data_IF_007633866811
#
_entry.id   IF_007633866811
#
_cell.length_a   1.000
_cell.length_b   1.000
_cell.length_c   1.000
_cell.angle_alpha   90.00
_cell.angle_beta   90.00
_cell.angle_gamma   90.00
#
_symmetry.space_group_name_H-M   'P 1'
#
loop_
_entity.id
_entity.type
_entity.pdbx_description
1 polymer ?
#
# COMPACT_ATOMS: atom_id res chain seq x y z
N UNK A 1 21.44 -23.75 -2.21
CA UNK A 1 19.97 -22.39 -2.79
C UNK A 1 19.11 -22.48 -1.70
N UNK A 2 18.66 -21.35 -1.33
CA UNK A 2 17.85 -21.12 -0.08
C UNK A 2 16.08 -21.67 -0.98
N UNK A 3 15.17 -22.34 0.16
CA UNK A 3 14.28 -22.44 -0.27
C UNK A 3 13.72 -21.54 -1.22
N UNK A 4 13.61 -20.41 -1.48
CA UNK A 4 12.96 -18.90 -1.92
C UNK A 4 13.90 -18.80 -3.78
N UNK A 5 15.10 -19.21 -3.95
CA UNK A 5 15.83 -18.95 -5.04
C UNK A 5 14.96 -19.32 -6.16
N UNK A 6 14.78 -18.49 -7.08
CA UNK A 6 14.17 -18.89 -8.26
C UNK A 6 15.13 -20.36 -8.97
N UNK A 7 13.98 -20.93 -9.83
CA UNK A 7 14.94 -21.48 -10.74
C UNK A 7 15.88 -20.94 -11.87
N UNK A 8 15.08 -19.88 -12.18
CA UNK A 8 15.54 -18.80 -13.81
C UNK A 8 15.87 -17.62 -13.25
N UNK A 9 17.42 -16.95 -13.64
CA UNK A 9 17.78 -15.87 -13.11
C UNK A 9 19.16 -16.07 -13.95
N UNK A 10 20.25 -14.73 -14.14
CA UNK A 10 21.48 -14.76 -14.42
C UNK A 10 21.85 -14.38 -13.05
N UNK A 11 23.21 -15.53 -12.42
CA UNK A 11 23.85 -15.39 -11.57
C UNK A 11 24.67 -13.71 -10.99
N UNK A 12 25.36 -13.13 -11.95
CA UNK A 12 25.81 -12.03 -11.97
C UNK A 12 25.36 -11.16 -13.14
N UNK A 13 24.81 -10.10 -12.53
CA UNK A 13 24.54 -8.91 -13.76
C UNK A 13 26.06 -7.98 -13.93
N UNK A 14 26.05 -7.27 -15.00
CA UNK A 14 26.76 -7.05 -16.04
C UNK A 14 26.94 -4.96 -15.97
N UNK A 15 25.39 -4.65 -15.46
CA UNK A 15 25.04 -3.26 -15.71
C UNK A 15 24.88 -3.25 -13.74
N UNK A 16 25.09 -1.96 -13.22
CA UNK A 16 24.45 -1.56 -11.79
C UNK A 16 23.01 -1.45 -11.88
N UNK A 17 22.46 -1.49 -11.26
CA UNK A 17 20.50 -1.53 -10.73
C UNK A 17 20.72 -0.12 -10.92
N UNK A 18 19.85 0.96 -11.38
CA UNK A 18 19.23 1.87 -11.81
C UNK A 18 17.95 2.19 -11.52
N UNK A 19 17.04 1.27 -11.62
CA UNK A 19 15.25 1.29 -11.47
C UNK A 19 14.81 0.31 -10.16
N UNK A 20 13.90 0.53 -9.18
CA UNK A 20 12.87 0.16 -8.40
C UNK A 20 12.24 -0.60 -9.65
N UNK A 21 11.44 -1.50 -9.67
CA UNK A 21 10.62 -2.21 -10.84
C UNK A 21 9.44 -2.64 -10.00
N UNK A 22 8.17 -2.29 -9.58
CA UNK A 22 7.07 -2.27 -9.16
C UNK A 22 6.52 -2.92 -10.06
N UNK A 23 5.81 -4.09 -9.12
CA UNK A 23 5.13 -5.25 -9.96
C UNK A 23 3.56 -5.64 -9.24
N UNK A 24 2.43 -6.43 -9.39
CA UNK A 24 1.73 -6.99 -8.75
C UNK A 24 1.68 -8.87 -8.78
N UNK A 25 1.69 -9.65 -8.23
CA UNK A 25 1.73 -11.09 -8.38
C UNK A 25 0.64 -11.04 -9.55
N UNK A 26 0.09 -10.44 -9.29
CA UNK A 26 -1.51 -11.45 -9.93
C UNK A 26 -1.85 -12.37 -9.23
N UNK A 27 -1.97 -12.78 -8.16
CA UNK A 27 -2.34 -13.42 -7.18
C UNK A 27 -3.14 -12.32 -5.76
N UNK A 28 -3.94 -13.15 -5.13
CA UNK A 28 -4.96 -12.77 -3.98
C UNK A 28 -3.99 -11.85 -3.27
N UNK A 29 -4.44 -11.28 -2.53
CA UNK A 29 -3.79 -10.51 -1.04
C UNK A 29 -4.39 -11.66 0.04
N UNK A 30 -2.94 -11.50 0.67
CA UNK A 30 -3.44 -12.96 2.27
C UNK A 30 -1.56 -13.17 2.31
N UNK A 31 -2.41 -13.75 3.88
CA UNK A 31 -0.51 -13.93 4.46
C UNK A 31 -0.35 -15.06 3.78
N UNK A 32 1.08 -15.56 3.47
CA UNK A 32 1.64 -16.14 3.03
C UNK A 32 2.06 -16.55 1.41
N UNK A 33 1.14 -15.30 0.61
CA UNK A 33 1.44 -15.15 -0.88
C UNK A 33 2.42 -14.90 -1.32
N UNK A 34 3.17 -13.92 -0.62
CA UNK A 34 5.01 -13.89 -1.13
C UNK A 34 5.84 -15.22 -0.67
N UNK A 35 5.64 -15.91 0.34
CA UNK A 35 6.30 -17.39 0.60
C UNK A 35 5.97 -18.36 -0.98
N UNK A 36 4.24 -18.18 -1.22
CA UNK A 36 3.68 -18.87 -2.54
C UNK A 36 4.26 -18.93 -3.56
N UNK A 37 4.25 -17.75 -3.94
CA UNK A 37 4.55 -16.82 -5.10
C UNK A 37 6.17 -17.20 -5.26
N UNK A 38 7.32 -16.74 -4.50
CA UNK A 38 8.53 -16.72 -4.57
C UNK A 38 8.82 -19.01 -4.46
N UNK A 39 8.10 -19.40 -3.79
CA UNK A 39 7.94 -20.91 -4.14
C UNK A 39 7.59 -21.50 -5.76
N UNK A 40 6.73 -20.61 -6.39
CA UNK A 40 6.46 -20.67 -7.62
C UNK A 40 7.62 -20.27 -8.62
N UNK A 41 8.44 -19.46 -8.40
CA UNK A 41 9.41 -19.00 -9.08
C UNK A 41 10.56 -20.00 -8.77
N UNK A 42 10.96 -20.53 -7.70
CA UNK A 42 11.63 -21.83 -7.30
C UNK A 42 11.59 -23.05 -7.82
N UNK A 43 10.39 -23.56 -8.36
CA UNK A 43 9.70 -24.50 -8.36
C UNK A 43 10.43 -25.00 -10.02
N UNK A 44 10.46 -23.87 -10.71
CA UNK A 44 11.21 -23.89 -12.33
C UNK A 44 9.15 -23.94 -12.99
N UNK A 45 8.65 -24.04 -12.82
CA UNK A 45 7.30 -24.23 -13.63
C UNK A 45 7.23 -22.87 -14.40
N UNK A 46 7.86 -22.12 -13.99
CA UNK A 46 7.84 -20.76 -15.33
C UNK A 46 9.11 -19.68 -15.06
N UNK A 47 9.12 -19.36 -16.67
CA UNK A 47 10.55 -18.65 -16.81
C UNK A 47 10.67 -17.10 -16.38
N UNK A 48 10.07 -17.17 -15.18
CA UNK A 48 10.16 -15.42 -13.97
C UNK A 48 10.72 -15.82 -13.12
N UNK A 49 11.38 -14.72 -12.41
CA UNK A 49 11.82 -14.36 -11.32
C UNK A 49 11.47 -13.02 -10.87
N UNK A 50 11.60 -12.52 -9.44
CA UNK A 50 11.63 -11.48 -8.58
C UNK A 50 13.12 -11.26 -7.83
N UNK A 51 13.60 -10.33 -7.27
CA UNK A 51 14.51 -10.28 -6.22
C UNK A 51 13.75 -10.31 -4.88
N UNK A 52 12.63 -9.53 -4.97
CA UNK A 52 11.86 -9.47 -3.58
C UNK A 52 10.31 -9.63 -4.14
N UNK A 53 9.70 -10.63 -3.17
CA UNK A 53 7.87 -10.93 -3.14
C UNK A 53 7.32 -10.38 -1.74
N UNK A 54 6.46 -9.04 -1.51
CA UNK A 54 5.80 -9.19 -0.41
C UNK A 54 4.25 -9.29 -0.41
N UNK A 55 4.07 -9.39 0.48
CA UNK A 55 2.69 -9.20 0.96
C UNK A 55 2.01 -8.59 2.07
N UNK A 56 1.25 -8.98 3.06
CA UNK A 56 0.58 -8.08 4.19
C UNK A 56 1.91 -8.01 5.27
N UNK A 57 2.43 -9.06 5.76
CA UNK A 57 3.04 -9.30 6.81
C UNK A 57 4.22 -9.90 6.58
N UNK A 58 4.67 -10.43 5.27
CA UNK A 58 6.15 -10.94 5.29
C UNK A 58 6.67 -9.91 3.76
N UNK A 59 8.24 -9.84 4.10
CA UNK A 59 9.19 -9.67 2.80
C UNK A 59 9.72 -11.12 3.15
N UNK A 60 9.79 -11.23 1.15
CA UNK A 60 10.79 -12.50 1.03
C UNK A 60 11.66 -12.14 -0.08
N UNK A 61 13.02 -11.91 0.31
CA UNK A 61 14.58 -12.01 -0.46
C UNK A 61 14.18 -13.27 -1.00
N UNK A 62 14.61 -13.09 -2.75
CA UNK A 62 14.25 -14.23 -3.43
C UNK A 62 16.37 -14.11 -4.23
N UNK A 63 16.48 -13.24 -4.83
CA UNK A 63 17.71 -12.97 -5.14
C UNK A 63 18.61 -11.80 -5.37
N UNK A 64 19.70 -11.79 -4.36
CA UNK A 64 20.74 -10.84 -4.08
C UNK A 64 20.64 -9.73 -5.85
N UNK A 65 20.74 -8.25 -4.98
CA UNK A 65 20.64 -7.27 -6.23
C UNK A 65 21.70 -7.26 -7.50
N UNK A 66 22.66 -8.25 -6.69
CA UNK A 66 23.91 -8.32 -7.54
C UNK A 66 23.43 -9.61 -8.91
N UNK A 67 22.45 -10.66 -8.62
CA UNK A 67 21.87 -11.11 -9.64
C UNK A 67 20.65 -10.55 -10.68
N UNK A 68 20.17 -11.06 -11.87
CA UNK A 68 19.32 -10.55 -13.02
C UNK A 68 18.20 -11.57 -13.06
N UNK A 69 17.10 -10.94 -12.63
CA UNK A 69 15.64 -11.50 -12.34
C UNK A 69 14.94 -11.42 -13.39
N UNK A 70 14.14 -12.21 -14.08
CA UNK A 70 13.52 -12.05 -15.17
C UNK A 70 11.83 -11.99 -14.97
N UNK A 71 11.53 -10.50 -14.58
CA UNK A 71 10.24 -10.04 -14.69
C UNK A 71 10.06 -8.88 -15.61
N UNK A 72 10.41 -8.08 -15.74
CA UNK A 72 10.14 -7.06 -16.74
C UNK A 72 10.99 -6.58 -17.86
N UNK A 73 10.86 -7.31 -19.45
CA UNK A 73 12.08 -7.16 -20.39
C UNK A 73 11.77 -5.81 -20.61
N UNK A 74 13.52 -5.12 -20.87
CA UNK A 74 13.90 -3.81 -21.13
C UNK A 74 14.37 -3.88 -19.82
N UNK A 75 14.00 -3.82 -18.44
CA UNK A 75 15.11 -3.53 -17.18
C UNK A 75 15.14 -4.43 -16.51
N UNK A 76 15.23 -5.74 -17.01
CA UNK A 76 15.74 -7.28 -15.95
C UNK A 76 17.06 -6.74 -16.23
N UNK A 77 18.29 -6.07 -16.61
CA UNK A 77 19.93 -5.88 -16.37
C UNK A 77 20.08 -5.42 -15.66
N UNK A 78 19.08 -3.84 -15.30
CA UNK A 78 19.35 -2.78 -14.53
C UNK A 78 18.06 -2.39 -13.98
N UNK A 79 17.23 -3.00 -13.44
CA UNK A 79 16.52 -3.31 -12.51
C UNK A 79 16.66 -4.13 -11.21
N UNK A 80 16.24 -3.97 -10.06
CA UNK A 80 15.39 -4.42 -8.87
C UNK A 80 14.07 -4.90 -9.02
N UNK A 81 13.72 -6.06 -8.94
CA UNK A 81 12.34 -6.39 -9.50
C UNK A 81 11.50 -6.46 -7.86
N UNK A 82 10.59 -5.88 -7.52
CA UNK A 82 9.62 -6.11 -6.32
C UNK A 82 8.04 -6.75 -6.65
N UNK A 83 8.04 -7.73 -6.60
CA UNK A 83 6.09 -8.35 -6.38
C UNK A 83 5.75 -7.90 -5.64
N UNK A 84 3.84 -7.33 -5.17
CA UNK A 84 3.35 -7.25 -4.50
C UNK A 84 2.43 -8.48 -4.65
N UNK A 85 1.79 -8.37 -3.32
CA UNK A 85 0.82 -9.38 -3.58
C UNK A 85 -0.47 -8.47 -3.80
N UNK A 86 -1.33 -8.87 -4.84
CA UNK A 86 -2.50 -8.07 -5.16
C UNK A 86 -2.62 -8.11 -6.91
N UNK A 87 -3.51 -7.26 -7.42
CA UNK A 87 -3.74 -7.73 -8.58
C UNK A 87 -3.39 -6.11 -9.25
N UNK A 88 -3.34 -6.27 -10.65
CA UNK A 88 -2.84 -4.68 -11.58
C UNK A 88 -4.53 -3.94 -11.80
N UNK A 89 -5.83 -4.99 -11.61
CA UNK A 89 -6.61 -3.88 -11.96
C UNK A 89 -7.51 -3.92 -10.72
N UNK A 90 -6.85 -3.38 -9.54
CA UNK A 90 -7.39 -3.40 -8.23
C UNK A 90 -8.01 -1.86 -8.21
N UNK A 91 -9.03 -1.57 -7.66
CA UNK A 91 -9.16 -0.13 -7.73
C UNK A 91 -8.74 0.94 -6.70
N UNK A 92 -9.08 2.27 -6.45
CA UNK A 92 -8.41 2.64 -5.76
C UNK A 92 -8.79 2.48 -4.10
N UNK A 93 -10.20 2.23 -3.72
CA UNK A 93 -10.31 1.44 -2.50
C UNK A 93 -9.77 -0.02 -2.01
N UNK A 94 -9.41 -0.86 -3.01
CA UNK A 94 -8.86 -2.19 -2.81
C UNK A 94 -7.76 -2.05 -2.58
N UNK A 95 -6.77 -0.89 -3.05
CA UNK A 95 -5.17 -0.48 -2.69
C UNK A 95 -5.70 0.32 -1.35
N UNK A 96 -6.35 0.52 -0.66
CA UNK A 96 -6.69 1.18 0.57
C UNK A 96 -7.28 0.36 1.53
N UNK A 97 -7.07 -0.96 1.11
CA UNK A 97 -7.94 -1.89 2.33
C UNK A 97 -6.35 -2.47 2.93
N UNK A 98 -6.62 -2.79 4.57
CA UNK A 98 -5.74 -3.17 5.30
C UNK A 98 -4.74 -4.02 5.01
N UNK A 99 -4.61 -5.02 4.20
CA UNK A 99 -3.98 -5.73 3.48
C UNK A 99 -2.96 -5.02 2.55
N UNK A 100 -3.55 -4.55 2.01
CA UNK A 100 -2.69 -3.33 0.98
C UNK A 100 -2.03 -2.79 1.58
N UNK A 101 -2.57 -1.76 2.80
CA UNK A 101 -1.82 -0.60 3.00
C UNK A 101 -1.12 -1.10 4.44
N UNK A 102 -0.78 -2.28 4.46
CA UNK A 102 0.39 -3.47 5.59
C UNK A 102 1.03 -3.95 4.20
N UNK A 103 1.29 -3.81 3.96
CA UNK A 103 2.29 -4.33 2.04
C UNK A 103 3.01 -3.12 1.71
N UNK A 104 2.31 -2.64 1.68
CA UNK A 104 2.54 -1.13 1.12
C UNK A 104 3.56 -0.33 1.54
N UNK A 105 3.04 -0.95 3.23
CA UNK A 105 3.61 0.02 4.00
C UNK A 105 5.55 -1.25 4.50
N UNK A 106 5.25 -2.80 4.55
CA UNK A 106 6.47 -2.75 4.20
C UNK A 106 7.23 -3.21 3.13
N UNK A 107 6.92 -3.04 1.99
CA UNK A 107 7.59 -2.85 0.61
C UNK A 107 8.15 -1.53 0.67
N UNK A 108 7.68 -0.41 1.24
CA UNK A 108 8.59 0.78 1.40
C UNK A 108 9.85 0.94 1.73
N UNK A 109 9.53 0.41 3.41
CA UNK A 109 10.62 0.21 4.13
C UNK A 109 12.09 -0.88 3.55
N UNK A 110 11.50 -2.09 3.13
CA UNK A 110 12.11 -2.66 2.13
C UNK A 110 13.05 -2.17 0.84
N UNK A 111 12.04 -1.89 0.49
CA UNK A 111 12.98 -0.95 -0.99
C UNK A 111 13.65 0.39 -1.03
N UNK A 112 12.97 0.97 0.16
CA UNK A 112 14.20 1.87 0.57
C UNK A 112 15.36 1.61 0.69
N UNK A 113 15.61 0.78 1.98
CA UNK A 113 16.79 0.12 2.43
C UNK A 113 17.49 -0.21 1.15
N UNK A 114 16.78 -1.24 0.03
CA UNK A 114 17.53 -1.64 -0.76
C UNK A 114 17.91 -0.38 -1.94
N UNK A 115 17.22 0.74 -2.19
CA UNK A 115 17.59 1.47 -3.09
C UNK A 115 18.92 2.41 -2.53
N UNK A 116 18.88 2.95 -1.35
CA UNK A 116 19.86 3.40 -0.54
C UNK A 116 21.22 2.72 -0.63
N UNK A 117 20.89 1.50 -0.60
CA UNK A 117 22.12 0.56 -0.67
C UNK A 117 22.97 0.63 -2.38
N UNK A 118 21.72 0.89 -2.93
CA UNK A 118 22.19 0.91 -4.38
C UNK A 118 22.13 2.20 -5.09
N UNK A 119 22.36 3.27 -4.39
CA UNK A 119 22.32 4.60 -4.34
C UNK A 119 21.49 4.81 -5.60
N UNK A 120 20.03 4.35 -5.38
CA UNK A 120 18.45 4.51 -6.69
C UNK A 120 17.93 5.93 -5.93
N UNK A 121 18.00 6.83 -6.70
CA UNK A 121 16.98 8.14 -6.31
C UNK A 121 15.54 7.61 -5.83
N UNK A 122 14.83 8.10 -4.55
CA UNK A 122 13.76 7.77 -4.33
C UNK A 122 13.02 8.39 -4.72
N UNK A 123 12.86 8.84 -5.84
CA UNK A 123 11.66 9.45 -6.53
C UNK A 123 10.52 8.50 -8.14
N UNK A 124 9.44 8.45 -8.11
CA UNK A 124 9.04 7.97 -9.21
C UNK A 124 9.55 8.72 -10.45
N UNK A 125 9.51 7.71 -11.67
CA UNK A 125 9.93 8.40 -12.93
C UNK A 125 9.00 8.67 -13.63
N UNK A 126 8.81 9.33 -14.92
CA UNK A 126 8.07 9.34 -15.65
C UNK A 126 8.65 8.73 -16.89
N UNK A 127 7.84 8.20 -18.08
CA UNK A 127 8.27 7.75 -19.34
C UNK A 127 9.56 8.13 -20.31
N UNK A 128 9.60 9.26 -20.07
CA UNK A 128 10.28 10.16 -21.02
C UNK A 128 12.02 10.42 -19.52
N UNK A 129 11.82 10.16 -18.76
CA UNK A 129 12.92 9.97 -17.73
C UNK A 129 12.89 8.74 -17.44
N UNK A 130 12.52 7.87 -17.74
CA UNK A 130 12.78 6.05 -18.14
C UNK A 130 13.62 6.23 -19.18
N UNK A 131 12.84 6.52 -20.00
CA UNK A 131 13.58 6.66 -21.43
C UNK A 131 15.08 7.04 -21.72
N UNK A 132 15.33 8.11 -20.93
CA UNK A 132 16.24 8.63 -20.77
C UNK A 132 17.26 7.71 -20.15
N UNK A 133 17.54 7.04 -19.20
CA UNK A 133 18.24 6.43 -18.66
C UNK A 133 18.70 6.72 -16.99
N UNK A 134 17.24 7.80 -16.83
CA UNK A 134 17.38 8.18 -15.37
C UNK A 134 16.99 6.98 -14.52
N UNK A 135 17.50 7.33 -12.88
CA UNK A 135 17.55 6.46 -12.01
C UNK A 135 16.34 7.05 -10.87
N UNK A 136 15.17 5.60 -10.81
CA UNK A 136 14.47 5.22 -9.87
C UNK A 136 13.54 4.70 -9.37
N UNK A 137 12.24 4.91 -9.19
CA UNK A 137 11.05 4.21 -9.00
C UNK A 137 10.23 4.15 -10.53
N UNK A 138 10.39 3.00 -10.95
CA UNK A 138 9.14 2.43 -12.27
C UNK A 138 7.93 1.10 -11.88
N UNK A 139 6.64 1.84 -12.63
CA UNK A 139 5.96 0.69 -12.47
C UNK A 139 6.43 -0.46 -13.96
N UNK A 140 6.03 -1.47 -13.59
CA UNK A 140 6.09 -3.08 -14.97
C UNK A 140 5.86 -2.49 -16.44
N UNK A 141 3.98 -1.83 -16.37
CA UNK A 141 3.49 -0.92 -17.33
C UNK A 141 4.07 -0.22 -18.14
N UNK A 142 5.34 1.09 -17.07
CA UNK A 142 6.07 1.85 -17.56
C UNK A 142 7.16 1.73 -18.44
N UNK A 143 7.85 -0.04 -17.71
CA UNK A 143 8.98 -0.84 -18.73
C UNK A 143 8.50 -1.28 -20.35
N UNK A 144 6.86 -1.31 -20.39
CA UNK A 144 6.25 -2.04 -21.06
C UNK A 144 6.52 -0.91 -22.18
N UNK A 145 5.56 0.06 -21.93
CA UNK A 145 4.94 0.86 -22.55
C UNK A 145 6.67 1.73 -23.39
N UNK A 146 7.74 2.11 -22.26
CA UNK A 146 8.86 2.76 -23.09
C UNK A 146 9.71 1.83 -24.22
N UNK A 147 9.86 0.44 -23.19
CA UNK A 147 10.80 -0.53 -24.21
C UNK A 147 10.14 -1.60 -25.35
N UNK A 148 8.89 -1.65 -25.06
CA UNK A 148 7.68 -2.22 -26.20
C UNK A 148 8.25 -3.64 -25.94
N UNK A 149 8.75 -4.11 -25.01
CA UNK A 149 9.25 -5.77 -25.33
C UNK A 149 8.03 -6.76 -24.35
N UNK A 150 7.17 -6.18 -23.67
CA UNK A 150 6.37 -6.63 -22.93
C UNK A 150 4.77 -5.30 -23.38
N UNK A 151 3.93 -6.47 -22.54
CA UNK A 151 2.25 -5.79 -22.92
C UNK A 151 2.27 -5.72 -21.45
N UNK A 152 2.85 -5.72 -20.25
CA UNK A 152 1.97 -6.04 -18.92
C UNK A 152 1.36 -4.49 -18.59
N UNK A 153 0.45 -4.41 -17.56
CA UNK A 153 -0.09 -3.74 -17.06
C UNK A 153 0.45 -3.12 -15.85
N UNK A 154 0.73 -4.14 -15.23
CA UNK A 154 1.20 -4.03 -13.09
C UNK A 154 2.43 -2.73 -13.39
N UNK A 155 2.06 -1.99 -12.09
CA UNK A 155 1.09 -2.45 -11.03
C UNK A 155 -0.22 -1.78 -11.45
N UNK A 156 -0.84 -1.39 -12.12
CA UNK A 156 -1.85 -1.28 -12.63
C UNK A 156 -1.88 0.47 -12.66
N UNK A 157 -3.37 1.21 -12.74
CA UNK A 157 -3.70 2.48 -13.21
C UNK A 157 -3.57 2.97 -11.62
N UNK A 158 -4.62 2.40 -10.81
CA UNK A 158 -4.54 3.00 -9.21
C UNK A 158 -3.97 2.52 -8.37
N UNK A 159 -2.67 2.33 -8.56
CA UNK A 159 -1.85 2.10 -7.93
C UNK A 159 -1.16 2.97 -7.71
N UNK A 160 -0.76 3.63 -5.63
CA UNK A 160 -0.83 4.66 -5.30
C UNK A 160 0.42 5.37 -5.33
N UNK A 161 1.02 5.75 -5.96
CA UNK A 161 2.24 5.94 -6.33
C UNK A 161 2.58 6.76 -5.14
N UNK A 162 1.82 7.96 -5.14
CA UNK A 162 1.89 9.41 -4.41
C UNK A 162 2.11 8.65 -2.81
N UNK A 163 1.42 7.90 -2.28
CA UNK A 163 1.30 7.43 -1.09
C UNK A 163 2.52 6.46 -0.89
N UNK A 164 2.97 5.88 -1.68
CA UNK A 164 4.01 4.49 -1.67
C UNK A 164 5.24 5.48 -1.94
N UNK A 165 5.55 6.46 -2.32
CA UNK A 165 6.50 6.99 -3.08
C UNK A 165 6.60 7.65 -1.24
N UNK A 166 5.39 8.46 -0.80
CA UNK A 166 5.93 8.78 0.33
C UNK A 166 6.44 8.31 2.10
N UNK A 167 5.52 7.07 1.65
CA UNK A 167 6.24 5.84 2.87
C UNK A 167 7.87 5.36 2.52
N UNK A 168 7.94 5.29 1.30
CA UNK A 168 9.48 5.49 0.34
C UNK A 168 10.31 6.47 1.17
N UNK A 169 10.20 8.19 0.78
CA UNK A 169 10.55 9.09 1.37
C UNK A 169 10.88 9.33 3.11
N UNK A 170 9.87 8.29 3.77
CA UNK A 170 9.81 8.19 5.38
C UNK A 170 8.99 9.72 5.94
N UNK A 171 8.22 9.63 4.70
CA UNK A 171 6.59 10.90 4.88
C UNK A 171 5.44 10.62 5.50
N UNK A 172 4.79 10.99 6.50
CA UNK A 172 3.73 10.84 6.86
C UNK A 172 2.74 10.52 5.58
N UNK A 173 2.61 9.74 4.90
CA UNK A 173 2.16 9.79 3.28
C UNK A 173 0.34 9.28 3.89
N UNK A 174 -0.61 10.20 3.20
CA UNK A 174 -2.17 9.93 3.33
C UNK A 174 -2.25 9.19 2.11
N UNK A 175 -3.10 8.08 1.87
CA UNK A 175 -3.29 7.41 0.68
C UNK A 175 -4.32 8.38 -0.13
N UNK A 176 -4.41 8.51 -1.24
CA UNK A 176 -5.43 8.91 -2.16
C UNK A 176 -6.39 8.23 -2.13
N UNK A 177 -7.15 8.31 -1.21
CA UNK A 177 -8.41 7.99 -0.82
C UNK A 177 -9.43 9.20 -1.63
N UNK A 178 -10.14 8.51 -2.21
CA UNK A 178 -10.98 10.03 -3.39
C UNK A 178 -11.56 10.62 -2.39
N UNK A 179 -11.04 12.05 -1.67
CA UNK A 179 -11.75 12.77 -0.74
C UNK A 179 -12.60 13.21 -1.48
N UNK A 180 -12.90 13.41 -2.78
CA UNK A 180 -13.92 13.80 -3.59
C UNK A 180 -15.60 13.54 -2.48
N UNK A 181 -15.36 12.26 -1.54
CA UNK A 181 -16.50 11.81 -0.83
C UNK A 181 -15.94 11.83 0.93
N UNK A 182 -14.75 12.23 1.20
CA UNK A 182 -14.25 12.47 2.71
C UNK A 182 -13.71 14.11 2.71
N UNK A 183 -14.47 14.92 2.47
CA UNK A 183 -15.06 15.59 2.71
C UNK A 183 -14.69 16.14 4.72
N UNK A 184 -15.39 14.73 5.15
CA UNK A 184 -15.59 14.73 6.57
C UNK A 184 -15.66 13.43 7.41
N UNK A 185 -14.17 13.06 7.56
CA UNK A 185 -13.87 11.69 8.62
C UNK A 185 -15.55 11.73 9.62
N UNK A 186 -16.17 12.95 10.04
CA UNK A 186 -17.25 13.02 11.02
C UNK A 186 -18.57 12.37 10.46
N UNK A 187 -18.63 11.12 10.80
CA UNK A 187 -20.41 10.76 10.35
C UNK A 187 -21.05 11.43 11.63
N UNK A 188 -22.83 11.77 10.83
CA UNK A 188 -23.62 11.78 12.00
C UNK A 188 -24.52 10.83 11.78
N UNK A 189 -24.51 9.97 13.12
CA UNK A 189 -25.69 9.02 13.26
C UNK A 189 -27.11 9.60 14.20
N UNK A 190 -28.37 9.65 13.66
CA UNK A 190 -29.49 9.42 14.72
C UNK A 190 -29.75 8.50 15.07
N UNK A 191 -30.12 8.68 16.73
CA UNK A 191 -30.69 7.08 17.16
C UNK A 191 -32.36 7.25 17.17
N UNK A 192 -32.79 6.34 16.33
CA UNK A 192 -34.18 6.14 15.96
C UNK A 192 -35.07 5.70 17.43
N UNK A 193 -34.14 5.65 18.64
CA UNK A 193 -35.02 5.31 19.88
C UNK A 193 -35.17 6.45 20.80
N UNK A 194 -34.21 7.02 20.56
CA UNK A 194 -33.59 8.38 21.51
C UNK A 194 -33.60 9.72 20.85
N UNK A 195 -33.47 10.38 19.40
CA UNK A 195 -33.37 11.02 18.69
C UNK A 195 -32.48 11.72 18.97
N UNK A 196 -31.29 10.86 19.42
CA UNK A 196 -30.04 11.67 20.12
C UNK A 196 -29.05 11.64 18.77
N UNK A 197 -28.63 12.56 18.46
CA UNK A 197 -27.01 12.49 17.69
C UNK A 197 -26.00 11.94 17.72
N UNK A 198 -25.49 11.69 17.23
CA UNK A 198 -24.26 11.35 17.36
C UNK A 198 -23.20 11.96 16.66
N UNK A 199 -21.71 11.82 17.03
CA UNK A 199 -20.51 12.19 15.99
C UNK A 199 -19.93 10.77 15.94
N UNK A 200 -19.69 10.13 14.87
CA UNK A 200 -19.05 9.27 14.80
C UNK A 200 -17.62 9.31 14.09
N UNK A 201 -16.97 9.24 14.43
CA UNK A 201 -15.13 9.01 13.84
C UNK A 201 -14.70 7.66 14.33
N UNK A 202 -13.89 7.09 13.83
CA UNK A 202 -13.21 6.35 13.26
C UNK A 202 -12.25 5.79 14.99
N UNK A 203 -12.68 6.45 15.56
CA UNK A 203 -12.08 6.47 16.88
C UNK A 203 -12.99 6.60 18.21
N UNK A 204 -14.64 7.38 17.84
CA UNK A 204 -14.71 7.53 19.06
C UNK A 204 -16.55 8.00 18.58
N UNK A 205 -17.48 7.27 19.05
CA UNK A 205 -19.14 7.88 19.13
C UNK A 205 -19.33 8.53 20.41
N UNK A 206 -19.44 9.69 19.91
CA UNK A 206 -19.90 11.24 20.62
C UNK A 206 -21.15 11.73 21.05
N UNK A 207 -22.26 11.38 21.80
CA UNK A 207 -23.29 11.87 21.75
C UNK A 207 -23.45 13.41 21.97
N UNK A 208 -23.93 14.24 20.34
CA UNK A 208 -23.96 15.44 20.75
C UNK A 208 -25.14 16.02 21.64
N UNK A 209 -25.06 16.55 22.97
CA UNK A 209 -26.10 16.17 24.22
C UNK A 209 -26.35 17.72 24.23
N UNK A 210 -25.83 18.81 22.79
CA UNK A 210 -26.05 20.07 22.63
C UNK A 210 -26.48 20.97 21.52
N UNK A 211 -27.84 21.00 21.16
CA UNK A 211 -28.00 22.14 19.81
C UNK A 211 -27.42 22.81 19.37
N UNK A 212 -27.09 23.62 20.33
CA UNK A 212 -25.79 24.84 19.87
C UNK A 212 -24.22 24.27 19.61
N UNK A 213 -23.87 23.10 19.79
CA UNK A 213 -23.21 22.36 19.65
C UNK A 213 -23.15 21.85 17.99
N UNK A 214 -24.39 21.28 18.06
CA UNK A 214 -24.55 20.59 16.35
C UNK A 214 -24.68 21.82 15.62
N UNK A 215 -25.77 22.74 15.91
CA UNK A 215 -25.36 24.39 14.92
C UNK A 215 -23.83 24.77 14.93
N UNK A 216 -23.11 24.63 15.57
CA UNK A 216 -21.71 24.73 15.38
C UNK A 216 -21.27 24.33 14.66
N UNK A 217 -21.36 22.71 15.09
CA UNK A 217 -20.73 21.28 13.56
C UNK A 217 -21.18 22.27 12.15
N UNK A 218 -22.35 22.37 11.89
CA UNK A 218 -23.20 22.03 10.89
C UNK A 218 -22.34 23.23 9.69
N UNK A 219 -21.83 24.68 10.90
CA UNK A 219 -21.51 25.76 10.18
C UNK A 219 -19.84 25.86 9.86
N UNK A 220 -19.55 25.15 10.67
CA UNK A 220 -17.86 24.38 10.53
C UNK A 220 -17.42 23.37 9.57
N UNK A 221 -18.16 22.77 9.40
CA UNK A 221 -18.38 21.47 8.14
C UNK A 221 -19.02 21.95 7.29
N UNK A 222 -19.89 22.83 7.06
CA UNK A 222 -20.78 23.04 5.71
C UNK A 222 -21.41 21.91 5.67
N UNK A 223 -22.29 21.31 6.56
CA UNK A 223 -23.23 20.42 6.68
C UNK A 223 -24.70 21.04 6.63
N UNK A 224 -25.71 20.59 5.49
CA UNK A 224 -26.93 20.58 4.83
C UNK A 224 -27.75 20.34 6.11
N UNK A 225 -27.78 19.76 7.12
CA UNK A 225 -28.31 19.35 8.22
C UNK A 225 -29.00 18.13 7.96
N UNK A 226 -28.73 17.34 7.53
CA UNK A 226 -28.84 15.72 7.08
C UNK A 226 -28.25 14.74 7.84
N UNK A 227 -28.55 13.61 7.92
CA UNK A 227 -28.11 12.83 8.96
C UNK A 227 -27.81 11.52 7.96
N UNK A 228 -26.55 11.44 7.99
CA UNK A 228 -26.34 10.05 6.89
C UNK A 228 -26.96 9.08 7.12
N UNK A 229 -27.31 8.77 8.30
CA UNK A 229 -27.71 6.98 8.57
C UNK A 229 -28.77 7.25 10.06
N UNK A 230 -29.85 6.59 10.06
CA UNK A 230 -30.58 6.67 11.34
C UNK A 230 -30.56 5.03 11.61
N UNK A 231 -29.65 4.70 12.87
CA UNK A 231 -29.59 3.54 13.54
C UNK A 231 -29.93 3.25 14.81
N UNK A 232 -30.28 2.04 15.08
CA UNK A 232 -30.51 1.45 16.24
C UNK A 232 -29.74 1.42 17.77
N UNK A 233 -29.89 1.82 18.89
CA UNK A 233 -29.28 1.99 19.49
C UNK A 233 -28.21 0.64 20.00
N UNK A 234 -28.33 -0.59 19.33
CA UNK A 234 -27.44 -1.54 19.03
C UNK A 234 -26.50 -1.69 18.50
N UNK A 235 -27.09 -1.00 16.97
CA UNK A 235 -25.66 -0.74 15.77
C UNK A 235 -25.03 0.51 16.47
N UNK A 236 -25.25 1.24 17.12
CA UNK A 236 -24.85 2.51 17.77
C UNK A 236 -23.97 2.26 19.38
N UNK A 237 -24.26 1.38 19.92
CA UNK A 237 -23.67 0.64 20.88
C UNK A 237 -22.19 -0.58 20.20
N UNK A 238 -22.54 -1.31 19.27
CA UNK A 238 -21.73 -1.79 18.48
C UNK A 238 -20.54 -0.70 17.30
N UNK A 239 -20.78 -0.07 16.96
CA UNK A 239 -19.67 0.81 16.30
C UNK A 239 -18.78 1.25 17.31
N UNK A 240 -19.54 2.35 18.52
CA UNK A 240 -18.89 2.48 19.82
C UNK A 240 -17.71 1.44 20.35
N UNK A 241 -17.86 0.10 20.30
CA UNK A 241 -16.96 -0.72 20.79
C UNK A 241 -16.25 -0.89 20.15
N UNK A 242 -16.43 -1.39 18.89
CA UNK A 242 -15.13 -0.80 17.54
C UNK A 242 -14.51 0.01 17.95
N UNK A 243 -15.20 1.14 18.01
CA UNK A 243 -13.92 2.17 17.93
C UNK A 243 -12.99 2.46 19.19
N UNK A 244 -13.88 1.64 20.13
CA UNK A 244 -12.66 1.48 21.83
C UNK A 244 -11.90 0.65 21.13
N UNK A 245 -12.19 -0.87 20.70
CA UNK A 245 -11.01 -1.73 20.21
C UNK A 245 -9.76 -1.57 19.63
N UNK A 246 -10.25 -0.16 18.62
CA UNK A 246 -9.40 0.40 18.13
C UNK A 246 -8.23 1.54 18.44
N UNK A 247 -8.75 2.03 19.18
CA UNK A 247 -8.28 3.31 19.93
C UNK A 247 -7.35 2.25 21.06
N UNK A 248 -7.80 1.14 21.36
CA UNK A 248 -6.86 0.43 22.88
C UNK A 248 -5.63 -0.13 21.96
N UNK A 249 -5.74 -0.58 20.71
CA UNK A 249 -5.08 -1.03 19.99
C UNK A 249 -3.61 -0.07 19.32
N UNK A 250 -4.45 1.09 18.92
CA UNK A 250 -3.41 2.18 18.82
C UNK A 250 -2.58 2.22 20.00
N UNK A 251 -3.22 3.04 20.87
CA UNK A 251 -2.33 3.06 22.66
C UNK A 251 -1.65 2.28 22.73
N UNK A 252 -1.61 0.47 22.58
CA UNK A 252 -0.66 -0.34 22.97
C UNK A 252 0.58 -0.18 21.92
N UNK A 253 0.35 0.30 20.75
CA UNK A 253 1.05 0.15 19.92
C UNK A 253 2.25 1.34 19.99
N UNK A 254 1.70 2.83 20.35
CA UNK A 254 2.73 3.74 20.84
C UNK A 254 2.90 3.47 21.63
N UNK A 255 2.61 2.71 23.18
CA UNK A 255 3.31 2.65 24.04
C UNK A 255 4.49 1.77 23.78
N UNK A 256 4.77 0.76 22.64
CA UNK A 256 5.57 -0.60 22.58
C UNK A 256 6.73 0.36 22.14
N UNK A 257 6.09 1.44 20.31
CA UNK A 257 7.31 2.27 20.07
C UNK A 257 7.75 2.84 20.78
N UNK A 258 7.15 3.55 21.81
CA UNK A 258 8.33 4.59 22.83
C UNK A 258 9.01 4.30 23.44
N UNK A 259 8.76 2.20 24.18
CA UNK A 259 9.43 1.55 24.60
C UNK A 259 10.67 1.33 24.23
N UNK A 260 10.79 0.77 22.58
CA UNK A 260 11.61 0.62 21.56
C UNK A 260 12.66 1.62 21.25
N UNK A 261 12.33 3.03 21.62
CA UNK A 261 12.90 3.96 21.09
C UNK A 261 13.67 4.45 22.37
N UNK A 262 13.71 3.88 23.31
CA UNK A 262 15.24 4.52 24.31
C UNK A 262 16.53 3.77 24.54
#
# INVERSE_FOLDING_TARGET
MGEFTPAHYIAQRDTPCRVMVIHTMEAPEGPQTAENVARYFASGQVVASAHMCVDQDSVVYCLPASAVAFAAPGCNRDGYQVEHAGYARQSPEEWGDAASVAMLQLSAQATREIADSLGIPLRHLTDEELANGESGFVGHDQVSRVYKRSDHTDPGPSFPWSYYMGLVNGESAQLPIDTANEENPMHFVLSAQTGTIYAVTPWAVTPLTNAKLWGDLVKAYNLDNSYEVTLDDGDIGSIAADCAARRQILVADIIAALKEGK
#
